data_IF_601342980317
#
_entry.id   IF_601342980317
#
_cell.length_a   1.000
_cell.length_b   1.000
_cell.length_c   1.000
_cell.angle_alpha   90.00
_cell.angle_beta   90.00
_cell.angle_gamma   90.00
#
_symmetry.space_group_name_H-M   'P 1'
#
loop_
_entity.id
_entity.type
_entity.pdbx_description
1 polymer ?
#
# COMPACT_ATOMS: atom_id res chain seq x y z
N UNK A 1 10.66 3.17 -22.06
CA UNK A 1 9.49 2.30 -21.26
C UNK A 1 8.34 1.94 -21.81
N UNK A 2 8.11 0.35 -21.84
CA UNK A 2 7.07 -0.13 -22.34
C UNK A 2 5.75 0.51 -21.77
N UNK A 3 4.42 1.16 -22.52
CA UNK A 3 3.62 1.09 -22.27
C UNK A 3 2.93 0.12 -21.75
N UNK A 4 2.30 -0.50 -21.00
CA UNK A 4 1.21 -1.60 -20.06
C UNK A 4 -0.05 -0.68 -19.66
N UNK A 5 -0.78 -0.07 -20.18
CA UNK A 5 -2.03 0.33 -19.86
C UNK A 5 -3.08 -0.53 -20.54
N UNK A 6 -3.29 -1.88 -19.87
CA UNK A 6 -4.60 -2.28 -20.05
C UNK A 6 -5.15 -1.12 -19.05
N UNK A 7 -6.14 -0.68 -19.10
CA UNK A 7 -7.59 -0.25 -18.38
C UNK A 7 -7.65 -1.09 -17.22
N UNK A 8 -7.25 -0.84 -15.88
CA UNK A 8 -7.13 -1.86 -14.88
C UNK A 8 -8.09 -0.94 -13.73
N UNK A 9 -9.17 -1.49 -13.21
CA UNK A 9 -9.54 -0.58 -12.16
C UNK A 9 -8.67 -0.89 -10.76
N UNK A 10 -7.17 -1.58 -10.97
CA UNK A 10 -6.26 -1.38 -9.64
C UNK A 10 -5.19 -0.44 -9.74
N UNK A 11 -4.94 -0.36 -8.77
CA UNK A 11 -3.69 1.06 -8.77
C UNK A 11 -2.60 0.39 -8.20
N UNK A 12 -1.30 0.58 -8.36
CA UNK A 12 -0.75 0.67 -7.47
C UNK A 12 -0.75 1.75 -6.41
N UNK A 13 0.16 1.21 -5.10
CA UNK A 13 0.15 2.50 -3.66
C UNK A 13 0.93 3.62 -3.89
N UNK A 14 0.94 4.28 -3.92
CA UNK A 14 1.36 5.68 -4.07
C UNK A 14 3.29 5.40 -3.10
N UNK A 15 3.88 6.25 -3.39
CA UNK A 15 5.18 6.31 -3.23
C UNK A 15 5.13 6.93 -2.25
N UNK A 16 5.60 6.38 -0.59
CA UNK A 16 6.24 7.29 0.51
C UNK A 16 7.53 8.12 0.20
N UNK A 17 7.43 9.22 0.15
CA UNK A 17 8.84 10.09 0.30
C UNK A 17 9.62 10.18 1.64
N UNK A 18 10.66 10.11 1.66
CA UNK A 18 11.24 10.52 2.81
C UNK A 18 11.33 11.78 3.41
N UNK A 19 11.58 12.45 4.30
CA UNK A 19 11.83 14.06 4.99
C UNK A 19 13.51 14.28 4.41
N UNK A 20 13.26 15.43 4.29
CA UNK A 20 14.66 16.06 3.87
C UNK A 20 15.61 15.35 4.98
N UNK A 21 15.66 15.56 5.88
CA UNK A 21 16.88 15.17 7.16
C UNK A 21 16.50 13.33 7.59
N UNK A 22 16.13 12.82 6.45
CA UNK A 22 16.33 11.49 7.05
C UNK A 22 17.39 10.90 6.50
N UNK A 23 18.16 10.17 8.07
CA UNK A 23 19.09 9.81 7.78
C UNK A 23 19.89 8.40 7.03
N UNK A 24 18.87 7.63 6.64
CA UNK A 24 19.15 6.40 5.64
C UNK A 24 18.43 6.37 4.72
N UNK A 25 19.14 6.26 3.72
CA UNK A 25 18.07 6.95 1.87
C UNK A 25 19.47 5.46 1.16
N UNK A 26 18.27 4.62 0.34
CA UNK A 26 19.25 4.37 -0.84
C UNK A 26 19.22 5.08 -2.02
N UNK A 27 19.54 4.25 -2.98
CA UNK A 27 19.45 4.87 -4.34
C UNK A 27 18.37 5.43 -5.00
N UNK A 28 17.47 4.32 -4.63
CA UNK A 28 15.79 4.43 -4.98
C UNK A 28 15.00 5.34 -4.65
N UNK A 29 15.72 5.79 -3.43
CA UNK A 29 14.48 6.33 -2.37
C UNK A 29 14.45 8.24 -2.82
N UNK A 30 12.90 8.36 -2.93
CA UNK A 30 12.45 9.76 -2.95
C UNK A 30 12.35 10.41 -1.78
N UNK A 31 13.11 11.92 -1.86
CA UNK A 31 13.13 12.55 -0.61
C UNK A 31 12.41 13.56 -1.35
N UNK A 32 11.31 14.39 0.05
CA UNK A 32 10.94 15.90 0.10
C UNK A 32 11.34 16.66 -0.48
N UNK A 33 10.92 17.91 -0.91
CA UNK A 33 12.13 19.15 -1.38
C UNK A 33 12.34 20.12 0.32
N UNK A 34 11.00 19.77 1.09
CA UNK A 34 10.44 20.12 2.74
C UNK A 34 9.48 19.88 3.21
N UNK A 35 9.42 19.87 3.79
CA UNK A 35 8.08 19.29 5.29
C UNK A 35 6.95 20.41 5.40
N UNK A 36 6.96 21.33 3.90
CA UNK A 36 5.43 22.40 4.22
C UNK A 36 4.69 22.12 4.22
N UNK A 37 3.91 21.06 3.10
CA UNK A 37 2.87 20.10 3.19
C UNK A 37 2.23 19.39 4.76
N UNK A 38 2.77 19.68 6.08
CA UNK A 38 2.85 19.36 7.31
C UNK A 38 2.63 20.79 7.46
N UNK A 39 2.50 21.58 7.57
CA UNK A 39 2.08 23.35 8.74
C UNK A 39 1.46 23.28 9.04
N UNK A 40 0.56 23.51 9.94
CA UNK A 40 -0.61 24.15 10.38
C UNK A 40 -1.50 22.58 10.25
N UNK A 41 -0.83 21.53 10.25
CA UNK A 41 -2.14 20.08 9.70
C UNK A 41 -1.61 19.36 11.13
N UNK A 42 -2.67 18.65 11.66
CA UNK A 42 -2.80 17.14 12.52
C UNK A 42 -1.71 16.26 11.84
N UNK A 43 -0.82 15.82 12.38
CA UNK A 43 0.18 14.80 11.88
C UNK A 43 -0.19 13.77 12.41
N UNK A 44 -0.68 12.53 12.01
CA UNK A 44 -0.22 11.31 12.66
C UNK A 44 0.75 10.49 11.95
N UNK A 45 2.05 10.23 12.92
CA UNK A 45 2.77 9.49 12.83
C UNK A 45 2.37 8.09 12.94
N UNK A 46 2.59 7.09 12.37
CA UNK A 46 2.96 5.14 12.33
C UNK A 46 4.15 4.69 12.40
N UNK A 47 4.31 3.65 12.85
CA UNK A 47 5.83 2.51 12.55
C UNK A 47 5.82 2.12 11.41
N UNK A 48 6.46 2.40 10.47
CA UNK A 48 7.16 2.28 9.20
C UNK A 48 7.82 0.47 9.53
N UNK A 49 6.08 -0.30 9.03
CA UNK A 49 7.05 -1.96 9.33
C UNK A 49 8.04 -2.01 7.50
N UNK A 50 8.66 -3.35 7.74
CA UNK A 50 9.09 -3.67 6.54
C UNK A 50 8.86 -4.94 6.04
N UNK A 51 7.74 -5.47 5.13
CA UNK A 51 7.81 -6.50 4.46
C UNK A 51 7.38 -6.14 3.48
N UNK A 52 5.84 -6.90 2.53
CA UNK A 52 6.01 -6.95 1.25
C UNK A 52 4.32 -5.85 1.11
N UNK A 53 4.40 -5.00 0.20
CA UNK A 53 3.33 -3.86 -0.08
C UNK A 53 2.04 -5.03 -0.24
N UNK A 54 1.15 -4.39 0.02
CA UNK A 54 -0.09 -5.34 -0.18
C UNK A 54 -1.46 -4.37 -0.31
N UNK A 55 -2.16 -4.51 -1.08
CA UNK A 55 -3.17 -3.55 -1.67
C UNK A 55 -4.27 -4.59 -1.70
N UNK A 56 -5.59 -4.25 -1.01
CA UNK A 56 -6.95 -5.48 -1.10
C UNK A 56 -7.86 -4.98 -1.58
N UNK A 57 -9.11 -5.06 -2.30
CA UNK A 57 -10.17 -4.66 -2.98
C UNK A 57 -11.17 -6.01 -2.62
N UNK A 58 -12.69 -5.88 -2.83
CA UNK A 58 -13.13 -6.88 -2.48
C UNK A 58 -13.63 -7.99 -3.37
N UNK A 59 -12.75 -7.87 -4.42
CA UNK A 59 -12.53 -8.93 -5.99
C UNK A 59 -11.08 -9.32 -6.45
N UNK A 60 -10.22 -8.70 -5.81
CA UNK A 60 -8.24 -8.57 -6.28
C UNK A 60 -7.55 -8.40 -4.80
N UNK A 61 -6.63 -8.51 -5.10
CA UNK A 61 -5.76 -8.04 -4.02
C UNK A 61 -4.43 -8.24 -5.42
N UNK A 62 -3.20 -7.41 -4.63
CA UNK A 62 -1.81 -7.36 -5.31
C UNK A 62 -0.86 -6.83 -4.63
N UNK A 63 0.50 -7.03 -5.20
CA UNK A 63 1.44 -6.42 -4.19
C UNK A 63 1.77 -5.01 -4.73
N UNK A 64 2.94 -4.92 -4.86
CA UNK A 64 3.63 -3.43 -5.49
C UNK A 64 2.86 -3.17 -6.77
N UNK A 65 3.38 -4.50 -7.44
CA UNK A 65 2.60 -4.47 -9.50
C UNK A 65 1.40 -5.11 -9.62
N UNK A 66 0.47 -4.49 -10.20
CA UNK A 66 -0.67 -5.68 -10.09
C UNK A 66 -0.58 -6.98 -10.82
N UNK A 67 0.72 -7.30 -11.40
CA UNK A 67 0.91 -8.62 -12.29
C UNK A 67 1.76 -9.08 -10.77
N UNK A 68 1.59 -8.69 -9.58
CA UNK A 68 2.84 -9.64 -8.99
C UNK A 68 2.44 -11.08 -8.81
N UNK A 69 3.31 -12.12 -8.73
CA UNK A 69 3.42 -13.52 -8.37
C UNK A 69 2.74 -13.95 -7.44
N UNK A 70 1.71 -15.06 -7.77
CA UNK A 70 1.41 -15.41 -6.53
C UNK A 70 2.28 -16.44 -5.28
N UNK A 71 2.61 -16.26 -4.09
CA UNK A 71 3.53 -17.06 -3.43
C UNK A 71 2.67 -17.60 -2.25
N UNK A 72 3.54 -18.23 -1.27
CA UNK A 72 2.93 -18.31 0.31
C UNK A 72 2.36 -17.54 0.99
N UNK A 73 2.92 -15.96 0.62
CA UNK A 73 2.28 -15.01 1.96
C UNK A 73 0.99 -14.81 0.91
N UNK A 74 1.05 -14.81 -0.49
CA UNK A 74 -0.24 -14.23 -1.07
C UNK A 74 -1.62 -15.35 -0.50
N UNK A 75 -0.93 -16.45 -0.27
CA UNK A 75 -2.38 -17.40 0.24
C UNK A 75 -2.92 -16.76 1.67
N UNK A 76 -2.02 -15.92 2.78
CA UNK A 76 -2.28 -15.30 3.65
C UNK A 76 -2.86 -13.66 3.70
N UNK A 77 -2.95 -13.54 2.59
CA UNK A 77 -3.11 -11.99 2.18
C UNK A 77 -4.55 -12.46 1.26
N UNK A 78 -5.05 -13.63 1.11
CA UNK A 78 -6.39 -13.55 0.42
C UNK A 78 -7.02 -14.65 1.30
N UNK A 79 -6.40 -15.42 2.54
CA UNK A 79 -7.13 -15.28 3.53
C UNK A 79 -7.72 -13.98 4.77
N UNK A 80 -7.25 -13.47 4.57
CA UNK A 80 -7.40 -11.79 5.32
C UNK A 80 -8.06 -11.00 4.60
N UNK A 81 -8.31 -11.21 2.97
CA UNK A 81 -9.37 -10.37 2.52
C UNK A 81 -10.55 -11.45 2.34
N UNK A 82 -10.41 -12.60 2.65
CA UNK A 82 -12.02 -13.22 2.32
C UNK A 82 -12.73 -13.01 4.03
N UNK A 83 -11.39 -12.59 5.02
CA UNK A 83 -12.21 -12.36 6.53
C UNK A 83 -12.91 -11.23 6.25
N UNK A 84 -12.18 -9.80 5.94
CA UNK A 84 -12.61 -8.67 5.55
C UNK A 84 -13.41 -8.60 5.02
N UNK A 85 -13.81 -9.23 3.21
CA UNK A 85 -14.33 -9.02 2.32
C UNK A 85 -15.70 -8.72 2.39
N UNK A 86 -16.65 -9.19 3.71
CA UNK A 86 -18.14 -8.34 3.89
C UNK A 86 -18.41 -7.20 4.20
N UNK A 87 -17.00 -6.51 4.88
CA UNK A 87 -17.15 -5.31 5.48
C UNK A 87 -16.40 -3.90 4.43
N UNK A 88 -15.23 -4.60 3.31
CA UNK A 88 -15.43 -3.97 2.11
C UNK A 88 -16.24 -3.83 1.33
N UNK A 89 -17.68 -4.37 0.90
CA UNK A 89 -18.25 -4.63 0.06
C UNK A 89 -19.19 -3.58 0.09
N UNK A 90 -19.71 -3.21 0.52
CA UNK A 90 -20.62 -1.79 1.15
C UNK A 90 -19.45 -0.49 0.60
N UNK A 91 -18.18 -0.67 1.06
CA UNK A 91 -17.35 0.84 0.78
C UNK A 91 -16.96 0.54 -0.44
N UNK A 92 -17.88 1.41 -1.31
CA UNK A 92 -17.48 2.21 -3.23
C UNK A 92 -16.83 2.20 -3.42
N UNK A 93 -15.51 2.37 -3.96
CA UNK A 93 -14.50 2.90 -4.32
C UNK A 93 -13.30 2.96 -3.41
N UNK A 94 -13.26 2.03 -2.44
CA UNK A 94 -12.16 1.99 -1.54
C UNK A 94 -11.26 0.68 -1.56
N UNK A 95 -10.33 0.69 -1.15
CA UNK A 95 -9.10 -0.57 -1.04
C UNK A 95 -8.39 -0.45 0.32
N UNK A 96 -8.10 -1.53 0.79
CA UNK A 96 -7.01 -1.82 1.87
C UNK A 96 -5.79 -1.47 1.59
N UNK A 97 -5.03 -0.87 2.04
CA UNK A 97 -3.55 -0.67 1.76
C UNK A 97 -2.65 -0.99 2.91
N UNK A 98 -1.71 -1.97 3.27
CA UNK A 98 -1.11 -2.51 4.33
C UNK A 98 0.38 -3.21 3.55
N UNK A 99 1.13 -3.16 4.89
CA UNK A 99 2.30 -4.28 4.49
C UNK A 99 2.03 -5.43 5.34
N UNK A 100 2.14 -6.33 4.48
CA UNK A 100 2.11 -7.99 4.53
C UNK A 100 3.95 -8.32 4.79
N UNK A 101 3.68 -8.65 6.70
CA UNK A 101 4.88 -9.04 7.01
C UNK A 101 4.80 -10.38 7.16
N UNK A 102 4.41 -11.40 6.40
CA UNK A 102 4.21 -13.03 6.42
C UNK A 102 4.90 -13.55 7.57
N UNK A 103 6.44 -12.89 7.23
CA UNK A 103 7.10 -13.42 8.32
C UNK A 103 7.36 -13.60 9.57
N UNK A 104 6.27 -11.98 10.24
CA UNK A 104 6.46 -11.20 11.38
C UNK A 104 5.02 -11.22 12.07
N UNK A 105 4.48 -10.34 10.80
CA UNK A 105 2.83 -9.55 11.54
C UNK A 105 1.93 -9.28 10.54
N UNK A 106 0.90 -8.37 10.64
CA UNK A 106 0.19 -7.89 9.65
C UNK A 106 -0.05 -6.00 10.09
N UNK A 107 0.17 -4.71 9.54
CA UNK A 107 -0.48 -3.34 9.54
C UNK A 107 -0.99 -3.28 8.54
N UNK A 108 -2.16 -2.14 8.39
CA UNK A 108 -3.37 -1.69 7.76
C UNK A 108 -3.63 -0.78 7.63
N UNK A 109 -3.88 0.01 6.20
CA UNK A 109 -4.83 1.19 6.74
C UNK A 109 -5.77 1.55 5.35
N UNK A 110 -6.76 2.39 5.37
CA UNK A 110 -8.17 2.33 4.32
C UNK A 110 -7.97 3.57 3.30
N UNK A 111 -7.55 3.38 2.09
CA UNK A 111 -7.87 4.33 0.93
C UNK A 111 -9.20 4.40 0.30
N UNK A 112 -9.61 6.14 0.06
CA UNK A 112 -10.29 5.85 -0.88
C UNK A 112 -9.74 6.68 -2.24
N UNK A 113 -10.76 5.66 -3.62
CA UNK A 113 -10.05 6.00 -4.72
C UNK A 113 -10.51 7.09 -5.30
N UNK A 114 -9.77 7.89 -5.80
CA UNK A 114 -10.13 9.16 -6.53
C UNK A 114 -11.44 8.51 -7.90
#
# INVERSE_FOLDING_TARGET
MKPHTKETNYYNYPRTFHLPYSPKRGSEDKVLIDDTDFEGKYVVIMEKMDGENATIYPNHLHALSIDSTKDESHRWSERFRNYIVSHLHPLNNWRVCGENLFYNQYECHLQKLK
#
